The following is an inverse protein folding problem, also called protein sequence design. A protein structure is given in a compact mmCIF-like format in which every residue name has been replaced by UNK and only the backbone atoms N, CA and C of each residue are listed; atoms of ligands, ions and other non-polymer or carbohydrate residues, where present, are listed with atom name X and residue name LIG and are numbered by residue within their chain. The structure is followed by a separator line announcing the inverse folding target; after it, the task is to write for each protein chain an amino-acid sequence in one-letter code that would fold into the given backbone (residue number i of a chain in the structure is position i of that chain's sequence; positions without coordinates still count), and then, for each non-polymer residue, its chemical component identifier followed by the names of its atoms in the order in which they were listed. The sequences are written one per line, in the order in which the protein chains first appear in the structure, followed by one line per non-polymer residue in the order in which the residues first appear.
data_IF_719249046184
#
_entry.id   IF_719249046184
#
_cell.length_a   1.000
_cell.length_b   1.000
_cell.length_c   1.000
_cell.angle_alpha   90.00
_cell.angle_beta   90.00
_cell.angle_gamma   90.00
#
_symmetry.space_group_name_H-M   'P 1'
#
loop_
_entity.id
_entity.type
_entity.pdbx_description
1 polymer ?
#
# COMPACT_ATOMS: atom_id res chain seq x y z
N UNK A 1 27.49 -14.66 6.30
CA UNK A 1 27.37 -13.29 5.82
C UNK A 1 25.92 -13.29 6.57
N UNK A 2 25.29 -12.75 7.14
CA UNK A 2 23.58 -12.52 7.89
C UNK A 2 22.91 -11.71 6.38
N UNK A 3 22.47 -12.95 5.95
CA UNK A 3 21.46 -12.05 4.86
C UNK A 3 20.12 -11.89 5.75
N UNK A 4 19.24 -10.89 5.59
CA UNK A 4 18.11 -9.86 5.78
C UNK A 4 17.24 -10.97 5.09
N UNK A 5 15.76 -11.99 5.90
CA UNK A 5 14.97 -11.78 5.53
C UNK A 5 14.09 -10.91 4.57
N UNK A 6 13.32 -10.87 3.27
CA UNK A 6 12.54 -9.72 3.19
C UNK A 6 11.22 -10.59 2.72
N UNK A 7 10.27 -9.09 3.48
CA UNK A 7 8.79 -9.51 3.41
C UNK A 7 8.00 -8.53 2.39
N UNK A 8 6.92 -9.10 2.38
CA UNK A 8 5.61 -7.98 1.59
C UNK A 8 4.83 -7.87 2.38
N UNK A 9 3.31 -6.87 2.11
CA UNK A 9 2.28 -6.61 1.94
C UNK A 9 1.60 -6.74 0.91
N UNK A 10 0.50 -7.07 0.90
CA UNK A 10 0.08 -6.73 -0.69
C UNK A 10 -0.17 -6.01 -1.30
N UNK A 11 -0.69 -4.64 -0.51
CA UNK A 11 -0.60 -3.12 -1.17
C UNK A 11 1.04 -2.50 -0.88
N UNK A 12 2.29 -3.54 -0.86
CA UNK A 12 3.32 -2.67 -1.01
C UNK A 12 3.55 -2.94 -2.67
N UNK A 13 3.14 -4.23 -3.08
CA UNK A 13 2.74 -4.97 -4.61
C UNK A 13 2.17 -3.76 -5.30
N UNK A 14 0.74 -3.15 -4.92
CA UNK A 14 0.71 -2.36 -5.92
C UNK A 14 0.66 -0.91 -6.24
N UNK A 15 1.62 -0.66 -5.24
CA UNK A 15 2.89 0.74 -5.40
C UNK A 15 3.64 0.31 -6.07
N UNK A 16 4.00 -0.82 -5.76
CA UNK A 16 5.42 -1.09 -6.45
C UNK A 16 4.85 -1.45 -8.22
N UNK A 17 3.66 -2.04 -8.46
CA UNK A 17 3.41 -2.26 -9.75
C UNK A 17 3.19 -0.94 -10.35
N UNK A 18 2.62 0.39 -9.49
CA UNK A 18 2.28 1.98 -10.37
C UNK A 18 3.40 2.27 -10.26
N UNK A 19 4.73 1.72 -10.33
CA UNK A 19 6.08 2.74 -10.30
C UNK A 19 6.03 2.67 -11.92
N UNK A 20 7.01 3.26 -12.55
CA UNK A 20 8.03 3.18 -14.00
C UNK A 20 8.66 2.50 -14.24
N UNK A 21 9.13 1.83 -14.90
CA UNK A 21 10.61 0.96 -14.97
C UNK A 21 11.71 1.01 -14.43
N UNK A 22 11.87 2.42 -14.27
CA UNK A 22 13.25 3.00 -13.60
C UNK A 22 13.16 2.65 -12.11
N UNK A 23 12.22 3.33 -11.72
CA UNK A 23 11.61 3.12 -10.41
C UNK A 23 11.81 1.78 -9.65
N UNK A 24 10.71 1.25 -10.52
CA UNK A 24 10.75 -0.81 -10.10
C UNK A 24 12.54 -1.21 -9.84
N UNK A 25 13.30 -0.84 -11.21
CA UNK A 25 14.98 -1.46 -11.01
C UNK A 25 15.32 -0.60 -9.70
N UNK A 26 15.11 0.44 -9.35
CA UNK A 26 15.96 1.17 -8.15
C UNK A 26 15.69 0.78 -7.51
N UNK A 27 14.28 0.49 -6.89
CA UNK A 27 13.74 -0.39 -5.70
C UNK A 27 14.02 -1.83 -5.84
N UNK A 28 14.75 -2.58 -6.73
CA UNK A 28 14.88 -4.14 -6.57
C UNK A 28 16.94 -3.92 -6.26
N UNK A 29 17.57 -2.67 -6.68
CA UNK A 29 18.61 -2.40 -6.42
C UNK A 29 18.33 -2.01 -4.84
N UNK A 30 17.59 -1.11 -4.39
CA UNK A 30 17.60 -0.94 -2.74
C UNK A 30 17.31 -1.88 -1.88
N UNK A 31 16.51 -2.88 -2.26
CA UNK A 31 16.31 -3.61 -1.47
C UNK A 31 17.57 -5.18 -1.35
N UNK A 32 18.55 -5.12 -2.79
CA UNK A 32 19.93 -6.25 -2.23
C UNK A 32 20.64 -5.31 -1.58
N UNK A 33 20.57 -3.61 -1.38
CA UNK A 33 21.21 -3.16 -0.46
C UNK A 33 20.61 -3.72 1.04
N UNK A 34 19.54 -3.42 1.06
CA UNK A 34 18.70 -3.54 2.45
C UNK A 34 18.80 -4.70 2.62
N UNK A 35 18.95 -5.96 1.84
CA UNK A 35 19.24 -7.60 2.47
C UNK A 35 20.70 -7.74 3.14
N UNK A 36 21.79 -6.69 2.69
CA UNK A 36 22.70 -6.36 3.68
C UNK A 36 23.22 -5.58 4.98
N UNK A 37 22.38 -4.66 4.81
CA UNK A 37 22.40 -3.84 6.01
C UNK A 37 20.88 -2.94 6.55
N UNK A 38 20.12 -3.08 6.32
CA UNK A 38 18.73 -2.02 6.29
C UNK A 38 18.91 -1.49 7.72
N UNK A 39 19.38 -1.02 8.55
CA UNK A 39 19.15 -0.59 9.61
C UNK A 39 20.56 0.45 10.10
N UNK A 40 21.42 0.61 9.37
CA UNK A 40 22.28 1.88 9.59
C UNK A 40 21.80 2.80 8.64
N UNK A 41 21.96 3.86 9.47
CA UNK A 41 21.59 5.15 8.38
C UNK A 41 22.72 5.49 7.28
N UNK A 42 22.29 5.49 6.25
CA UNK A 42 23.17 6.03 4.89
C UNK A 42 22.84 7.29 4.79
N UNK A 43 23.24 8.44 5.17
CA UNK A 43 23.22 9.72 5.03
C UNK A 43 21.43 10.25 4.84
N UNK A 44 21.04 10.52 3.85
CA UNK A 44 19.81 11.09 3.39
C UNK A 44 18.93 9.74 2.84
N UNK A 45 19.64 8.85 2.48
CA UNK A 45 19.32 7.46 2.01
C UNK A 45 18.13 6.17 2.82
N UNK A 46 18.96 6.29 3.91
CA UNK A 46 18.20 5.19 4.78
C UNK A 46 17.84 5.94 6.37
N UNK A 47 16.66 6.23 6.54
CA UNK A 47 16.48 6.75 7.80
C UNK A 47 15.60 6.66 9.01
N UNK A 48 15.94 5.89 10.04
CA UNK A 48 14.71 5.64 11.10
C UNK A 48 13.36 6.83 11.54
N UNK A 49 12.09 6.42 11.12
CA UNK A 49 11.07 7.09 11.38
C UNK A 49 11.04 7.72 12.84
N UNK A 50 10.80 8.74 12.99
CA UNK A 50 10.72 9.35 14.52
C UNK A 50 8.97 8.82 14.44
N UNK A 51 8.55 8.67 15.74
CA UNK A 51 7.19 7.90 15.81
C UNK A 51 7.41 6.37 16.05
N UNK A 52 8.27 6.01 15.35
CA UNK A 52 8.47 4.53 15.29
C UNK A 52 9.68 3.37 15.52
N UNK A 53 9.44 2.39 16.41
CA UNK A 53 10.94 1.89 16.78
C UNK A 53 11.60 0.80 15.62
N UNK A 54 10.88 0.74 14.71
CA UNK A 54 11.56 -0.55 13.98
C UNK A 54 10.88 0.16 12.72
N UNK A 55 10.42 1.10 12.09
CA UNK A 55 10.20 1.98 11.31
C UNK A 55 11.64 2.43 10.69
N UNK A 56 11.61 2.36 9.13
CA UNK A 56 12.57 3.11 8.65
C UNK A 56 12.45 3.80 6.83
N UNK A 57 12.61 4.75 6.10
CA UNK A 57 12.63 5.00 5.23
C UNK A 57 13.80 5.02 4.04
N UNK A 58 13.82 4.16 2.89
CA UNK A 58 14.81 4.09 1.88
C UNK A 58 14.32 5.86 1.34
N UNK A 59 15.42 6.62 0.58
CA UNK A 59 15.33 7.66 -0.71
C UNK A 59 15.13 7.09 -1.71
N UNK A 60 14.51 7.30 -2.97
CA UNK A 60 14.31 6.91 -4.62
C UNK A 60 14.03 7.70 -4.74
N UNK A 61 15.01 8.88 -4.86
CA UNK A 61 14.78 10.57 -5.59
C UNK A 61 13.80 11.22 -4.79
N UNK A 62 12.39 11.44 -5.79
CA UNK A 62 11.24 11.73 -5.42
C UNK A 62 10.27 10.54 -4.99
N UNK A 63 10.46 9.85 -4.56
CA UNK A 63 9.73 8.41 -3.71
C UNK A 63 10.51 8.08 -2.60
N UNK A 64 9.73 7.33 -1.85
CA UNK A 64 9.94 6.86 -0.40
C UNK A 64 9.67 5.39 -0.07
N UNK A 65 10.47 4.50 0.05
CA UNK A 65 10.02 3.36 0.70
C UNK A 65 9.92 3.31 1.97
N UNK A 66 8.99 3.16 2.72
CA UNK A 66 8.79 2.47 3.88
C UNK A 66 8.63 1.37 4.53
N UNK A 67 10.11 0.94 5.20
CA UNK A 67 10.51 -0.27 5.97
C UNK A 67 10.46 -1.27 6.89
N UNK A 68 9.71 -2.15 7.68
CA UNK A 68 10.12 -2.13 8.99
C UNK A 68 11.04 -3.21 9.11
N UNK A 69 12.47 -3.12 9.91
CA UNK A 69 13.65 -3.93 10.35
C UNK A 69 13.18 -4.75 11.63
N UNK A 70 13.66 -5.92 11.47
CA UNK A 70 13.72 -6.30 12.88
C UNK A 70 14.92 -7.15 13.14
N UNK A 71 15.70 -6.86 13.99
CA UNK A 71 17.13 -7.14 13.89
C UNK A 71 17.38 -8.83 15.00
N UNK A 72 16.20 -9.03 15.58
CA UNK A 72 16.17 -10.07 16.22
C UNK A 72 16.00 -11.08 15.06
N UNK A 73 14.94 -10.72 14.32
CA UNK A 73 14.75 -12.28 13.58
C UNK A 73 14.99 -11.90 12.12
N UNK A 74 16.08 -11.01 12.12
CA UNK A 74 16.82 -10.78 10.85
C UNK A 74 16.05 -10.42 9.74
N UNK A 75 15.24 -10.02 9.72
CA UNK A 75 13.85 -9.96 8.87
C UNK A 75 13.53 -8.27 8.25
N UNK A 76 13.36 -7.78 7.21
CA UNK A 76 12.57 -6.80 6.35
C UNK A 76 11.20 -6.85 6.09
N UNK A 77 10.11 -5.86 6.44
CA UNK A 77 9.25 -5.69 5.60
C UNK A 77 8.74 -4.82 5.19
N UNK A 78 8.26 -5.22 3.78
CA UNK A 78 8.37 -3.82 3.08
C UNK A 78 6.78 -3.31 3.03
N UNK A 79 6.62 -1.98 3.82
CA UNK A 79 5.26 -1.55 4.00
C UNK A 79 4.42 -0.89 2.97
N UNK A 80 5.42 0.33 2.06
CA UNK A 80 4.95 1.03 1.42
C UNK A 80 5.49 1.43 0.63
N UNK A 81 5.59 2.27 -1.27
CA UNK A 81 6.70 3.25 -1.65
C UNK A 81 5.25 4.23 -2.47
N UNK A 82 5.73 5.75 -2.48
CA UNK A 82 5.48 6.32 -3.24
C UNK A 82 5.75 7.56 -2.75
N UNK A 83 5.20 8.78 -3.82
CA UNK A 83 6.03 9.67 -3.43
C UNK A 83 6.01 10.55 -1.97
N UNK A 84 6.93 11.30 -1.80
CA UNK A 84 6.82 11.92 -0.42
C UNK A 84 5.30 12.44 -0.04
N UNK A 85 4.71 12.95 -0.11
CA UNK A 85 3.60 13.60 0.23
C UNK A 85 2.62 12.52 0.41
N UNK A 86 2.01 11.63 -0.43
CA UNK A 86 1.04 10.39 -0.13
C UNK A 86 1.77 9.39 1.15
N UNK A 87 3.10 9.13 1.00
CA UNK A 87 3.56 8.07 1.29
C UNK A 87 3.26 8.11 3.09
N UNK A 88 3.89 9.67 3.51
CA UNK A 88 3.95 9.62 5.02
C UNK A 88 2.24 9.87 5.65
N UNK A 89 1.65 10.73 4.62
CA UNK A 89 0.20 10.82 5.14
C UNK A 89 -0.13 9.33 5.38
N UNK A 90 0.21 8.76 4.63
CA UNK A 90 -0.78 6.84 4.76
C UNK A 90 -0.24 6.39 5.69
N UNK A 91 0.96 7.07 6.49
CA UNK A 91 1.42 6.56 7.44
C UNK A 91 1.24 7.33 9.18
N UNK A 92 0.15 8.31 8.93
CA UNK A 92 0.10 9.01 9.72
C UNK A 92 1.28 9.93 10.30
N UNK A 93 2.57 10.07 9.77
CA UNK A 93 3.74 10.31 10.28
C UNK A 93 3.51 11.94 10.86
N UNK A 94 3.49 12.25 12.06
CA UNK A 94 3.50 13.41 12.63
C UNK A 94 4.89 14.26 12.96
N UNK A 95 5.45 13.85 11.82
CA UNK A 95 6.72 14.95 10.99
C UNK A 95 7.65 14.33 11.74
N UNK A 96 8.89 15.21 11.44
CA UNK A 96 10.32 15.51 11.87
C UNK A 96 10.48 15.96 13.13
N UNK A 97 9.60 16.53 14.02
CA UNK A 97 9.63 17.41 15.42
C UNK A 97 8.92 17.10 16.16
N UNK A 98 8.24 16.36 16.36
CA UNK A 98 7.59 15.08 17.19
C UNK A 98 8.89 14.46 18.49
N UNK A 99 8.39 14.72 19.51
CA UNK A 99 8.84 14.03 20.75
C UNK A 99 8.36 12.12 20.66
N UNK A 100 9.20 11.77 20.65
CA UNK A 100 9.40 9.89 20.50
C UNK A 100 8.06 9.07 20.98
N UNK A 101 7.13 9.14 20.54
CA UNK A 101 5.98 8.10 21.32
C UNK A 101 6.90 6.73 20.64
N UNK A 102 7.68 5.81 20.78
CA UNK A 102 8.34 4.49 19.99
C UNK A 102 7.19 3.52 19.58
N UNK A 103 6.15 3.41 18.79
CA UNK A 103 5.72 2.47 18.48
C UNK A 103 6.10 1.46 17.49
N UNK A 104 6.04 0.39 17.81
CA UNK A 104 6.82 -0.59 17.58
C UNK A 104 5.53 -1.62 15.96
N UNK A 105 5.96 -1.66 15.11
CA UNK A 105 5.63 -2.18 14.11
C UNK A 105 5.75 -3.77 14.14
N UNK A 106 4.33 -4.31 14.23
CA UNK A 106 4.36 -5.77 14.75
C UNK A 106 3.11 -5.76 15.53
N UNK A 107 3.02 -7.14 16.20
CA UNK A 107 1.97 -8.12 16.54
C UNK A 107 1.01 -7.26 17.63
N UNK A 108 2.01 -6.08 18.36
CA UNK A 108 1.03 -5.34 19.52
C UNK A 108 0.54 -4.07 18.83
N UNK A 109 0.65 -4.07 16.88
CA UNK A 109 -0.25 -3.43 16.24
C UNK A 109 -1.30 -4.27 15.74
N UNK A 110 -1.67 -5.29 16.00
CA UNK A 110 -2.58 -6.22 15.49
C UNK A 110 -3.04 -6.88 16.58
N UNK A 111 -3.12 -6.48 17.64
CA UNK A 111 -4.04 -6.23 18.80
C UNK A 111 -5.28 -5.01 18.90
N UNK A 112 -6.14 -5.91 18.57
CA UNK A 112 -7.56 -5.11 18.72
C UNK A 112 -7.79 -3.27 18.17
N UNK A 113 -8.35 -2.74 17.30
CA UNK A 113 -8.42 -1.88 16.74
C UNK A 113 -9.52 -1.02 17.45
N UNK A 114 -8.42 0.22 18.14
CA UNK A 114 -9.35 1.18 18.81
C UNK A 114 -10.90 1.60 18.62
N UNK A 115 -11.25 1.38 17.36
CA UNK A 115 -12.62 1.57 16.77
C UNK A 115 -13.78 0.50 17.56
N UNK A 116 -13.39 -0.24 18.22
CA UNK A 116 -14.14 -1.65 18.79
C UNK A 116 -14.66 -1.29 20.18
N UNK A 117 -13.73 0.04 20.88
CA UNK A 117 -14.36 0.90 22.22
C UNK A 117 -14.74 2.17 21.87
N UNK A 118 -15.09 2.46 20.68
CA UNK A 118 -16.09 3.63 21.06
C UNK A 118 -17.28 3.75 19.61
N UNK A 119 -18.32 3.27 19.90
CA UNK A 119 -19.42 2.77 19.14
C UNK A 119 -20.70 3.69 19.16
N UNK A 120 -19.70 4.69 19.64
CA UNK A 120 -20.62 6.25 19.01
C UNK A 120 -20.25 6.86 17.48
N UNK A 121 -19.00 6.32 17.21
CA UNK A 121 -18.88 6.96 15.85
C UNK A 121 -19.99 6.18 14.40
N UNK A 122 -20.21 4.98 14.96
CA UNK A 122 -21.54 4.63 14.34
C UNK A 122 -22.93 4.97 14.48
N UNK A 123 -23.13 6.55 15.30
CA UNK A 123 -24.46 6.93 15.25
C UNK A 123 -24.14 7.31 13.41
N UNK A 124 -25.93 6.91 12.70
CA UNK A 124 -25.64 7.98 11.49
C UNK A 124 -25.90 9.65 11.62
N UNK A 125 -24.93 10.16 10.79
CA UNK A 125 -25.01 11.11 10.27
C UNK A 125 -25.99 11.46 9.49
N UNK A 126 -26.96 12.66 9.96
CA UNK A 126 -29.01 13.09 9.24
C UNK A 126 -28.01 13.01 7.88
N UNK A 127 -28.94 11.79 7.23
CA UNK A 127 -29.33 11.80 5.90
C UNK A 127 -29.04 12.82 5.20
N UNK A 128 -28.41 13.48 3.65
CA UNK A 128 -28.84 13.57 2.48
C UNK A 128 -28.64 11.94 1.50
N UNK A 129 -28.22 12.11 0.35
CA UNK A 129 -28.15 11.33 -0.87
C UNK A 129 -26.50 11.82 -1.40
N UNK A 130 -25.34 11.16 -0.24
CA UNK A 130 -24.30 11.46 -0.57
C UNK A 130 -23.69 10.79 -1.47
N UNK A 131 -23.78 10.99 -2.65
CA UNK A 131 -23.36 9.91 -3.65
C UNK A 131 -21.68 10.75 -3.79
N UNK A 132 -21.01 9.64 -3.15
CA UNK A 132 -19.84 9.24 -3.32
C UNK A 132 -18.95 9.34 -4.45
N UNK A 133 -18.72 10.44 -4.98
CA UNK A 133 -17.84 10.32 -6.28
C UNK A 133 -16.44 9.25 -6.26
N UNK A 134 -16.30 8.72 -6.99
CA UNK A 134 -15.52 7.81 -7.23
C UNK A 134 -14.02 8.38 -7.24
N UNK A 135 -13.03 7.78 -6.78
CA UNK A 135 -11.85 8.37 -6.09
C UNK A 135 -10.84 8.84 -7.12
N UNK A 136 -10.76 8.40 -8.29
CA UNK A 136 -10.20 8.43 -9.42
C UNK A 136 -11.26 8.32 -10.70
N UNK A 137 -11.50 9.19 -11.80
CA UNK A 137 -11.77 8.86 -13.03
C UNK A 137 -11.50 7.56 -13.78
N UNK A 138 -12.10 6.38 -14.03
CA UNK A 138 -12.08 5.50 -14.69
C UNK A 138 -11.50 5.75 -15.89
N UNK A 139 -10.35 5.69 -16.59
CA UNK A 139 -9.79 6.06 -18.15
C UNK A 139 -9.27 4.39 -18.71
N UNK A 140 -9.28 4.39 -19.99
CA UNK A 140 -8.71 2.97 -20.95
C UNK A 140 -7.78 2.52 -20.18
N UNK A 141 -6.97 3.72 -20.41
CA UNK A 141 -5.34 3.76 -20.05
C UNK A 141 -4.95 2.76 -18.91
N UNK A 142 -6.17 2.85 -17.72
CA UNK A 142 -5.92 2.69 -16.19
C UNK A 142 -6.96 1.41 -16.09
N UNK A 143 -7.53 0.83 -16.90
CA UNK A 143 -8.37 -0.43 -17.01
C UNK A 143 -7.37 -1.28 -17.87
N UNK A 144 -6.84 -0.92 -18.60
CA UNK A 144 -5.78 -1.68 -19.29
C UNK A 144 -4.77 -2.02 -18.24
N UNK A 145 -4.05 -1.08 -17.34
CA UNK A 145 -3.27 -1.59 -16.43
C UNK A 145 -3.69 -2.60 -15.80
N UNK A 146 -5.04 -2.59 -15.33
CA UNK A 146 -5.49 -3.42 -14.48
C UNK A 146 -6.28 -4.29 -15.15
N UNK A 147 -5.87 -5.24 -16.68
CA UNK A 147 -5.99 -5.97 -17.38
C UNK A 147 -7.35 -6.39 -17.07
N UNK A 148 -8.41 -5.09 -17.01
CA UNK A 148 -9.63 -5.63 -17.58
C UNK A 148 -9.86 -5.30 -19.45
N UNK A 149 -10.41 -6.35 -19.43
CA UNK A 149 -10.38 -6.51 -20.82
C UNK A 149 -11.25 -5.26 -21.48
N UNK A 150 -11.24 -4.55 -23.15
CA UNK A 150 -12.16 -3.19 -23.75
C UNK A 150 -13.68 -3.93 -23.38
N UNK A 151 -14.24 -4.42 -23.78
CA UNK A 151 -15.89 -4.54 -24.03
C UNK A 151 -16.19 -4.19 -22.51
N UNK A 152 -15.30 -4.22 -21.57
CA UNK A 152 -15.88 -3.50 -20.22
C UNK A 152 -15.65 -2.31 -19.96
N UNK A 153 -14.50 -1.60 -21.01
CA UNK A 153 -14.42 -0.03 -20.81
C UNK A 153 -15.24 0.80 -20.63
N UNK A 154 -16.33 0.52 -21.73
CA UNK A 154 -17.45 1.87 -22.34
C UNK A 154 -17.96 2.27 -20.89
N UNK A 155 -18.61 0.74 -20.43
CA UNK A 155 -19.43 0.68 -19.44
C UNK A 155 -18.88 1.32 -17.99
N UNK A 156 -17.64 0.78 -17.54
CA UNK A 156 -17.01 1.51 -16.51
C UNK A 156 -16.50 2.52 -16.00
N UNK A 157 -16.30 3.37 -17.65
CA UNK A 157 -15.56 4.92 -17.94
C UNK A 157 -17.37 5.90 -17.74
N UNK A 158 -18.27 5.43 -17.50
CA UNK A 158 -19.90 5.89 -17.16
C UNK A 158 -19.90 6.05 -15.97
N UNK A 159 -19.19 5.39 -15.04
CA UNK A 159 -19.51 5.29 -14.03
C UNK A 159 -18.59 6.69 -13.13
N UNK A 160 -19.43 7.52 -11.98
CA UNK A 160 -18.64 8.94 -11.77
C UNK A 160 -19.10 8.69 -10.27
N UNK A 161 -19.67 7.87 -9.41
CA UNK A 161 -20.14 7.69 -8.29
C UNK A 161 -20.11 6.03 -8.05
N UNK A 162 -19.53 5.74 -6.71
CA UNK A 162 -19.54 4.32 -6.18
C UNK A 162 -20.89 3.14 -6.69
N UNK A 163 -21.84 4.28 -5.95
CA UNK A 163 -23.58 3.62 -6.51
C UNK A 163 -23.13 3.19 -8.09
N UNK A 164 -22.23 4.07 -8.97
CA UNK A 164 -22.65 3.49 -10.04
C UNK A 164 -22.26 2.10 -10.38
N UNK A 165 -20.95 1.59 -10.06
CA UNK A 165 -20.31 0.63 -9.91
C UNK A 165 -20.98 -0.62 -8.98
N UNK A 166 -21.35 -0.39 -8.29
CA UNK A 166 -21.98 -1.47 -7.43
C UNK A 166 -23.51 -1.95 -8.14
N UNK A 167 -24.44 -1.01 -8.84
CA UNK A 167 -25.35 -1.53 -9.38
C UNK A 167 -25.20 -1.66 -11.01
N UNK A 168 -24.03 -1.85 -11.82
CA UNK A 168 -23.98 -2.82 -12.56
C UNK A 168 -24.35 -3.81 -12.55
N UNK A 169 -25.35 -4.46 -13.93
CA UNK A 169 -25.61 -5.77 -13.82
C UNK A 169 -24.72 -6.50 -14.21
N UNK A 170 -24.66 -7.90 -13.83
CA UNK A 170 -23.34 -8.94 -13.31
C UNK A 170 -23.73 -9.21 -15.27
N UNK A 171 -24.40 -9.31 -16.19
CA UNK A 171 -24.43 -9.66 -17.31
C UNK A 171 -23.67 -8.90 -18.04
N UNK A 172 -23.58 -7.50 -17.53
CA UNK A 172 -22.87 -6.76 -18.27
C UNK A 172 -21.42 -6.51 -18.02
N UNK A 173 -20.99 -6.34 -16.51
CA UNK A 173 -19.77 -6.82 -16.24
C UNK A 173 -20.06 -7.90 -15.07
N UNK A 174 -18.47 -8.88 -15.01
CA UNK A 174 -18.65 -9.81 -14.08
C UNK A 174 -17.97 -9.37 -12.72
N UNK A 175 -18.20 -9.99 -11.76
CA UNK A 175 -18.00 -9.78 -10.33
C UNK A 175 -16.47 -9.84 -10.74
N UNK A 176 -16.22 -10.74 -11.25
CA UNK A 176 -14.21 -10.43 -10.89
C UNK A 176 -13.70 -9.77 -11.64
N UNK A 177 -13.93 -9.25 -12.69
CA UNK A 177 -14.14 -7.80 -13.48
C UNK A 177 -14.30 -6.42 -12.68
N UNK A 178 -15.07 -6.81 -11.96
CA UNK A 178 -16.03 -5.62 -10.90
C UNK A 178 -14.50 -5.85 -9.49
N UNK A 179 -14.80 -6.57 -8.98
CA UNK A 179 -13.37 -6.71 -7.94
C UNK A 179 -12.19 -6.39 -8.34
N UNK A 180 -11.41 -6.51 -9.68
CA UNK A 180 -10.45 -6.22 -9.92
C UNK A 180 -10.50 -4.00 -9.96
N UNK A 181 -11.43 -3.75 -10.41
CA UNK A 181 -11.65 -2.61 -10.39
C UNK A 181 -12.17 -2.04 -9.10
N UNK A 182 -12.58 -2.85 -8.39
CA UNK A 182 -12.80 -1.98 -7.15
C UNK A 182 -11.28 -1.93 -6.02
N UNK A 183 -10.80 -3.35 -6.40
CA UNK A 183 -9.12 -3.40 -5.34
C UNK A 183 -8.21 -1.97 -5.99
N UNK A 184 -8.37 -1.61 -7.28
CA UNK A 184 -7.92 -0.77 -8.14
C UNK A 184 -8.57 0.56 -7.70
N UNK A 185 -9.68 1.17 -7.29
CA UNK A 185 -10.42 2.10 -6.67
C UNK A 185 -10.14 2.55 -5.03
N UNK A 186 -10.40 1.44 -4.78
CA UNK A 186 -10.23 1.30 -2.99
C UNK A 186 -9.08 0.25 -2.60
N UNK A 187 -7.87 0.87 -2.49
CA UNK A 187 -6.83 0.25 -2.12
C UNK A 187 -7.38 -0.17 -0.50
N UNK A 188 -6.47 -1.23 -0.33
CA UNK A 188 -6.79 -1.92 0.63
C UNK A 188 -5.75 -0.76 1.96
N UNK A 189 -6.56 -0.89 3.46
CA UNK A 189 -6.32 0.20 4.53
C UNK A 189 -5.04 -0.07 4.85
N UNK A 190 -4.12 0.51 6.07
CA UNK A 190 -3.23 -0.20 6.67
C UNK A 190 -4.02 -1.28 7.23
N UNK A 191 -5.30 -1.23 8.55
CA UNK A 191 -5.32 -2.63 9.41
C UNK A 191 -6.09 -3.68 8.29
N UNK A 192 -6.22 -3.78 7.25
CA UNK A 192 -7.21 -4.57 6.15
C UNK A 192 -5.50 -5.37 5.49
N UNK A 193 -4.36 -4.34 5.47
CA UNK A 193 -3.57 -5.07 5.24
C UNK A 193 -2.80 -5.94 5.64
N UNK A 194 -2.63 -5.54 7.27
CA UNK A 194 -1.80 -6.56 8.67
C UNK A 194 -2.97 -7.53 9.02
N UNK A 195 -4.68 -7.58 8.30
CA UNK A 195 -4.89 -9.00 9.02
C UNK A 195 -4.56 -10.00 7.52
N UNK A 196 -3.84 -9.69 6.06
CA UNK A 196 -3.49 -10.52 5.48
C UNK A 196 -2.72 -11.48 5.55
N UNK A 197 -2.63 -12.73 5.08
CA UNK A 197 -1.35 -13.77 5.57
C UNK A 197 -0.04 -13.06 4.63
N UNK A 198 1.08 -13.17 5.37
CA UNK A 198 1.97 -12.96 4.11
C UNK A 198 2.42 -14.13 3.10
N UNK A 199 2.41 -13.18 1.89
CA UNK A 199 2.87 -14.31 0.47
C UNK A 199 4.52 -14.63 0.52
N UNK A 200 5.56 -15.42 0.83
CA UNK A 200 6.56 -15.67 0.66
C UNK A 200 7.06 -15.26 -0.69
N UNK A 201 7.85 -14.36 -1.14
CA UNK A 201 8.72 -14.69 -2.60
C UNK A 201 9.89 -14.94 -2.21
N UNK A 202 10.20 -15.99 -3.41
CA UNK A 202 11.86 -16.66 -3.08
C UNK A 202 12.84 -15.60 -3.54
N UNK A 203 12.51 -15.10 -5.29
CA UNK A 203 12.91 -14.95 -5.86
C UNK A 203 12.56 -12.67 -6.19
N UNK A 204 12.94 -12.32 -5.75
CA UNK A 204 12.55 -10.53 -6.23
C UNK A 204 12.20 -10.66 -7.49
N UNK A 205 13.13 -11.03 -8.33
CA UNK A 205 12.66 -11.23 -9.85
C UNK A 205 11.19 -11.95 -10.28
N UNK A 206 10.66 -12.93 -9.16
CA UNK A 206 9.56 -13.14 -9.68
C UNK A 206 8.24 -12.30 -9.84
N UNK A 207 8.55 -11.18 -8.86
CA UNK A 207 7.66 -9.91 -9.09
C UNK A 207 7.17 -9.51 -10.60
N UNK A 208 8.45 -9.80 -11.60
CA UNK A 208 8.00 -9.35 -12.64
C UNK A 208 7.21 -10.50 -13.41
N UNK A 209 6.86 -11.64 -12.87
CA UNK A 209 5.82 -12.62 -13.68
C UNK A 209 4.39 -11.86 -13.54
N UNK A 210 4.17 -11.38 -12.55
CA UNK A 210 2.70 -10.68 -12.02
C UNK A 210 2.92 -8.89 -12.87
N UNK A 211 4.04 -8.64 -13.20
CA UNK A 211 4.21 -7.58 -13.78
C UNK A 211 3.53 -7.67 -15.57
#
# INVERSE_FOLDING_TARGET
MSHWQITQKPAYLMDFIELNKNLQQAVVSALQELEQDPVTPRGNTIKKMKGWENVYRYRLGDFRLLYAAKQEAQMIQLLAIGPRGSVYKRFDFPGWDVEGTAVAFGPELAAKPEWMEHPEWFQPEPQGPQKDKLPRKLTPTLLEKWRIDPPYHDILMRCLYEDDLLNIPENKVPPDVLGRVMDGLYPATVDQLAAQPDQVLFDPEDLTRYA
#
